data_IF_676599241728
#
_entry.id   IF_676599241728
#
_cell.length_a   1.000
_cell.length_b   1.000
_cell.length_c   1.000
_cell.angle_alpha   90.00
_cell.angle_beta   90.00
_cell.angle_gamma   90.00
#
_symmetry.space_group_name_H-M   'P 1'
#
loop_
_entity.id
_entity.type
_entity.pdbx_description
1 polymer ?
#
# COMPACT_ATOMS: atom_id res chain seq x y z
N UNK A 1 58.48 41.42 -65.85
CA UNK A 1 57.97 40.07 -65.30
C UNK A 1 57.18 40.26 -64.27
N UNK A 2 55.77 40.13 -64.11
CA UNK A 2 55.44 40.48 -62.41
C UNK A 2 54.93 39.67 -62.06
N UNK A 3 55.10 38.54 -60.86
CA UNK A 3 55.11 37.87 -59.95
C UNK A 3 53.50 37.20 -59.82
N UNK A 4 53.28 36.71 -60.41
CA UNK A 4 51.75 36.11 -60.43
C UNK A 4 51.74 35.65 -58.66
N UNK A 5 50.64 36.13 -58.09
CA UNK A 5 50.15 35.37 -56.95
C UNK A 5 49.35 34.46 -56.98
N UNK A 6 49.76 32.98 -57.15
CA UNK A 6 48.64 32.30 -56.64
C UNK A 6 48.05 31.81 -55.38
N UNK A 7 48.54 32.39 -54.39
CA UNK A 7 47.39 32.65 -53.42
C UNK A 7 46.22 33.59 -53.01
N UNK A 8 46.49 34.59 -54.18
CA UNK A 8 45.71 35.83 -54.46
C UNK A 8 44.74 34.89 -55.55
N UNK A 9 44.85 34.38 -56.01
CA UNK A 9 44.06 33.46 -57.31
C UNK A 9 43.51 32.63 -56.09
N UNK A 10 44.04 32.07 -55.36
CA UNK A 10 43.28 30.95 -54.56
C UNK A 10 42.10 31.23 -53.44
N UNK A 11 42.34 32.29 -53.08
CA UNK A 11 41.76 33.25 -52.54
C UNK A 11 40.34 33.89 -52.93
N UNK A 12 40.31 34.32 -54.39
CA UNK A 12 39.21 34.79 -55.24
C UNK A 12 38.61 33.82 -55.83
N UNK A 13 39.04 32.70 -55.98
CA UNK A 13 38.43 31.24 -55.78
C UNK A 13 37.96 30.71 -55.25
N UNK A 14 38.03 30.60 -53.31
CA UNK A 14 37.55 30.68 -52.68
C UNK A 14 35.93 31.38 -52.20
N UNK A 15 36.89 33.08 -52.33
CA UNK A 15 35.71 33.51 -51.83
C UNK A 15 34.48 33.55 -53.06
N UNK A 16 34.23 32.90 -54.08
CA UNK A 16 33.45 32.61 -55.08
C UNK A 16 32.66 31.66 -54.99
N UNK A 17 33.21 30.33 -55.03
CA UNK A 17 33.01 28.99 -54.60
C UNK A 17 32.62 28.98 -53.25
N UNK A 18 32.85 29.42 -51.92
CA UNK A 18 32.38 28.89 -50.24
C UNK A 18 31.12 29.77 -50.11
N UNK A 19 30.26 30.49 -50.49
CA UNK A 19 29.52 30.90 -50.43
C UNK A 19 28.27 30.20 -50.93
N UNK A 20 28.22 29.92 -51.99
CA UNK A 20 27.27 28.85 -52.71
C UNK A 20 26.83 27.26 -52.06
N UNK A 21 28.47 26.89 -52.18
CA UNK A 21 28.14 25.74 -51.47
C UNK A 21 28.01 25.51 -50.00
N UNK A 22 28.37 26.51 -49.23
CA UNK A 22 28.03 26.86 -47.81
C UNK A 22 25.98 26.91 -47.67
N UNK A 23 25.62 27.63 -48.75
CA UNK A 23 24.21 27.94 -48.68
C UNK A 23 23.91 26.69 -49.63
N UNK A 24 24.23 25.97 -50.52
CA UNK A 24 23.60 24.57 -50.69
C UNK A 24 23.71 23.29 -49.87
N UNK A 25 24.66 23.44 -48.94
CA UNK A 25 25.14 22.37 -47.68
C UNK A 25 23.64 23.05 -46.65
N UNK A 26 23.59 24.34 -46.12
CA UNK A 26 22.57 24.49 -45.09
C UNK A 26 21.56 24.30 -45.96
N UNK A 27 20.96 24.57 -46.93
CA UNK A 27 19.53 24.45 -47.07
C UNK A 27 19.18 22.98 -47.58
N UNK A 28 20.29 21.94 -47.53
CA UNK A 28 20.08 20.25 -47.70
C UNK A 28 20.15 20.00 -46.29
N UNK A 29 20.81 20.50 -45.49
CA UNK A 29 20.73 20.13 -43.91
C UNK A 29 19.41 20.47 -43.01
N UNK A 30 19.05 21.61 -43.82
CA UNK A 30 17.68 22.18 -43.22
C UNK A 30 16.41 21.28 -43.99
N UNK A 31 16.65 20.78 -44.74
CA UNK A 31 15.73 20.02 -45.87
C UNK A 31 15.69 18.44 -44.83
N UNK A 32 16.60 18.18 -45.01
CA UNK A 32 16.52 16.72 -43.94
C UNK A 32 16.47 16.77 -42.59
N UNK A 33 16.54 17.83 -41.81
CA UNK A 33 15.77 18.18 -40.63
C UNK A 33 14.98 18.26 -41.02
N UNK A 34 13.65 18.75 -41.55
CA UNK A 34 12.69 19.58 -41.63
C UNK A 34 11.29 18.19 -41.37
N UNK A 35 11.89 17.02 -41.33
CA UNK A 35 10.61 15.78 -40.66
C UNK A 35 11.15 15.56 -39.80
N UNK A 36 12.41 15.61 -38.72
CA UNK A 36 12.51 15.53 -37.89
C UNK A 36 11.49 16.34 -36.54
N UNK A 37 11.75 17.83 -37.37
CA UNK A 37 11.06 19.21 -36.40
C UNK A 37 9.39 18.71 -36.68
N UNK A 38 9.33 18.22 -38.01
CA UNK A 38 7.74 17.81 -37.98
C UNK A 38 7.61 16.79 -36.87
N UNK A 39 8.53 15.70 -36.85
CA UNK A 39 7.47 14.88 -35.85
C UNK A 39 7.90 15.05 -34.34
N UNK A 40 8.32 16.30 -34.01
CA UNK A 40 8.80 16.67 -32.57
C UNK A 40 7.55 17.77 -31.99
N UNK A 41 7.23 18.30 -33.32
CA UNK A 41 5.94 19.45 -32.75
C UNK A 41 4.82 18.59 -33.44
N UNK A 42 4.50 17.55 -33.76
CA UNK A 42 3.63 16.35 -33.76
C UNK A 42 3.72 15.88 -32.02
N UNK A 43 4.67 15.55 -31.99
CA UNK A 43 4.81 15.29 -30.64
C UNK A 43 4.31 15.37 -29.56
N UNK A 44 4.93 17.35 -29.61
CA UNK A 44 4.34 17.96 -28.50
C UNK A 44 3.01 18.41 -28.64
N UNK A 45 2.70 18.26 -29.39
CA UNK A 45 1.07 18.26 -30.07
C UNK A 45 0.29 17.39 -29.38
N UNK A 46 0.47 16.00 -29.51
CA UNK A 46 -0.03 15.08 -29.24
C UNK A 46 0.02 14.92 -27.24
N UNK A 47 1.67 15.67 -26.55
CA UNK A 47 1.24 16.02 -25.30
C UNK A 47 0.35 16.46 -24.95
N UNK A 48 0.46 17.78 -25.43
CA UNK A 48 -0.55 19.26 -25.03
C UNK A 48 -1.76 18.82 -25.44
N UNK A 49 -2.40 17.55 -26.38
CA UNK A 49 -3.75 17.54 -26.46
C UNK A 49 -4.21 16.36 -25.38
N UNK A 50 -3.41 14.90 -25.05
CA UNK A 50 -3.50 14.62 -23.75
C UNK A 50 -2.85 15.13 -22.57
N UNK A 51 -3.00 16.21 -22.49
CA UNK A 51 -2.97 17.22 -21.28
C UNK A 51 -4.55 17.56 -20.92
N UNK A 52 -5.16 17.69 -21.93
CA UNK A 52 -6.84 17.98 -21.41
C UNK A 52 -7.43 16.04 -20.71
N UNK A 53 -7.39 16.92 -19.61
CA UNK A 53 -8.17 16.28 -18.30
C UNK A 53 -9.00 14.88 -17.91
N UNK A 54 -9.09 14.47 -19.16
CA UNK A 54 -9.85 13.05 -19.50
C UNK A 54 -9.05 12.04 -18.92
N UNK A 55 -8.02 12.04 -18.60
CA UNK A 55 -7.31 10.30 -18.27
C UNK A 55 -7.27 10.21 -16.81
N UNK A 56 -7.70 11.66 -15.98
CA UNK A 56 -7.48 11.42 -14.59
C UNK A 56 -8.70 10.76 -14.28
N UNK A 57 -9.87 10.75 -14.81
CA UNK A 57 -10.82 10.37 -14.52
C UNK A 57 -11.85 9.07 -14.44
N UNK A 58 -10.78 8.11 -15.35
CA UNK A 58 -11.53 6.75 -15.71
C UNK A 58 -10.86 5.86 -14.57
N UNK A 59 -9.96 6.12 -14.31
CA UNK A 59 -8.67 4.79 -13.45
C UNK A 59 -8.92 4.75 -12.16
N UNK A 60 -9.82 5.98 -11.04
CA UNK A 60 -9.46 6.68 -9.94
C UNK A 60 -11.15 5.56 -9.18
N UNK A 61 -11.97 5.09 -9.77
CA UNK A 61 -12.80 4.78 -9.69
C UNK A 61 -13.04 3.22 -9.77
N UNK A 62 -12.02 2.81 -10.77
CA UNK A 62 -11.71 1.07 -10.80
C UNK A 62 -10.98 0.56 -9.96
N UNK A 63 -9.70 1.58 -9.50
CA UNK A 63 -8.68 1.25 -8.26
C UNK A 63 -9.09 1.38 -7.10
N UNK A 64 -10.20 2.00 -7.22
CA UNK A 64 -10.86 2.53 -5.18
C UNK A 64 -12.41 1.05 -5.20
N UNK A 65 -12.76 0.62 -6.28
CA UNK A 65 -13.61 -0.14 -6.12
C UNK A 65 -13.01 -1.69 -6.25
N UNK A 66 -11.25 -1.84 -6.52
CA UNK A 66 -10.78 -2.66 -6.63
C UNK A 66 -10.17 -3.07 -5.44
N UNK A 67 -9.59 -2.21 -4.92
CA UNK A 67 -9.44 -2.27 -3.44
C UNK A 67 -10.41 -2.28 -2.27
N UNK A 68 -11.30 -1.97 -2.80
CA UNK A 68 -13.05 -2.19 -1.60
C UNK A 68 -13.18 -3.69 -1.29
N UNK A 69 -13.27 -4.00 -2.95
CA UNK A 69 -13.74 -5.43 -2.40
C UNK A 69 -13.04 -6.31 -2.10
N UNK A 70 -11.37 -6.15 -2.33
CA UNK A 70 -10.20 -6.55 -1.60
C UNK A 70 -10.48 -6.94 0.09
N UNK A 71 -10.90 -5.39 0.33
CA UNK A 71 -11.32 -5.31 1.82
C UNK A 71 -12.12 -6.13 2.61
N UNK A 72 -13.76 -6.02 1.69
CA UNK A 72 -14.67 -6.77 1.59
C UNK A 72 -14.26 -8.66 1.81
N UNK A 73 -13.33 -9.11 1.07
CA UNK A 73 -13.29 -10.23 0.89
C UNK A 73 -12.35 -10.69 2.26
N UNK A 74 -11.52 -10.07 2.38
CA UNK A 74 -10.68 -9.70 3.82
C UNK A 74 -11.25 -10.26 4.98
N UNK A 75 -11.97 -9.33 5.10
CA UNK A 75 -12.71 -9.19 6.18
C UNK A 75 -14.00 -9.95 6.44
N UNK A 76 -14.79 -11.08 5.39
CA UNK A 76 -15.47 -12.02 5.14
C UNK A 76 -14.55 -13.39 5.51
N UNK A 77 -13.51 -12.89 5.21
CA UNK A 77 -12.25 -14.86 5.39
C UNK A 77 -12.38 -14.21 6.63
N UNK A 78 -12.06 -13.54 7.33
CA UNK A 78 -11.62 -12.99 8.72
C UNK A 78 -12.82 -13.28 9.23
N UNK A 79 -13.67 -13.13 9.50
CA UNK A 79 -15.04 -13.23 9.71
C UNK A 79 -15.90 -15.25 9.86
N UNK A 80 -15.23 -15.66 8.84
CA UNK A 80 -15.60 -16.92 8.78
C UNK A 80 -14.74 -17.75 9.68
N UNK A 81 -13.44 -17.24 9.43
CA UNK A 81 -12.39 -17.96 10.47
C UNK A 81 -12.54 -17.87 11.72
N UNK A 82 -12.99 -16.81 11.54
CA UNK A 82 -13.65 -16.16 13.62
C UNK A 82 -14.52 -17.53 13.88
N UNK A 83 -15.89 -17.06 13.69
CA UNK A 83 -16.87 -18.44 13.27
C UNK A 83 -16.33 -19.64 13.43
N UNK A 84 -15.33 -19.94 12.94
CA UNK A 84 -14.69 -21.50 12.46
C UNK A 84 -13.77 -22.05 14.09
N UNK A 85 -13.27 -20.28 14.76
CA UNK A 85 -12.65 -20.87 16.06
C UNK A 85 -13.45 -20.71 17.35
N UNK A 86 -14.24 -19.79 17.33
CA UNK A 86 -15.27 -19.49 18.38
C UNK A 86 -16.24 -20.93 18.30
N UNK A 87 -16.18 -22.22 17.17
CA UNK A 87 -16.40 -23.43 17.17
C UNK A 87 -15.39 -24.19 17.90
N UNK A 88 -14.11 -23.81 17.94
CA UNK A 88 -12.80 -24.49 19.02
C UNK A 88 -12.63 -24.50 20.30
N UNK A 89 -12.88 -23.24 20.72
CA UNK A 89 -12.86 -22.60 21.83
C UNK A 89 -14.72 -22.62 22.54
N UNK A 90 -14.43 -24.22 23.33
CA UNK A 90 -15.23 -24.24 24.35
C UNK A 90 -16.71 -24.78 24.13
N UNK A 91 -16.79 -26.23 24.07
CA UNK A 91 -18.02 -26.61 24.44
C UNK A 91 -19.11 -26.06 25.14
N UNK A 92 -20.44 -26.28 24.40
CA UNK A 92 -21.62 -25.20 25.04
C UNK A 92 -22.63 -25.30 25.77
N UNK A 93 -22.52 -26.34 26.65
CA UNK A 93 -22.82 -26.97 28.01
C UNK A 93 -21.55 -27.11 28.45
N UNK A 94 -20.87 -26.30 29.24
CA UNK A 94 -19.72 -26.29 30.27
C UNK A 94 -20.45 -24.85 31.40
N UNK A 95 -21.42 -25.74 32.40
CA UNK A 95 -22.04 -24.25 33.22
C UNK A 95 -20.60 -24.00 33.70
N UNK A 96 -21.37 -22.76 34.79
CA UNK A 96 -20.17 -21.70 35.30
C UNK A 96 -19.65 -22.42 36.20
N UNK A 97 -20.35 -23.59 36.99
CA UNK A 97 -19.64 -23.98 37.86
C UNK A 97 -18.17 -25.28 37.59
N UNK A 98 -18.17 -25.65 35.99
CA UNK A 98 -17.17 -26.47 36.09
C UNK A 98 -15.44 -25.78 35.60
N UNK A 99 -16.15 -24.62 34.76
CA UNK A 99 -14.77 -24.14 34.96
C UNK A 99 -14.48 -23.17 36.35
N UNK A 100 -15.31 -23.09 37.57
CA UNK A 100 -14.61 -22.09 38.59
C UNK A 100 -13.92 -23.41 39.40
N UNK A 101 -14.30 -24.94 38.93
CA UNK A 101 -13.87 -26.00 39.46
C UNK A 101 -12.25 -26.33 38.92
N UNK A 102 -12.27 -25.92 37.62
CA UNK A 102 -10.85 -26.40 37.26
C UNK A 102 -10.07 -25.11 37.37
N UNK A 103 -10.33 -24.17 37.66
CA UNK A 103 -9.42 -22.76 37.63
C UNK A 103 -8.88 -23.08 39.76
N UNK A 104 -10.02 -22.90 40.13
CA UNK A 104 -9.31 -23.28 41.39
C UNK A 104 -8.50 -24.76 41.89
N UNK A 105 -8.65 -25.66 41.42
CA UNK A 105 -7.74 -26.98 41.38
C UNK A 105 -6.21 -26.50 40.69
N UNK A 106 -6.47 -25.54 39.73
CA UNK A 106 -5.29 -25.26 38.98
C UNK A 106 -4.12 -24.44 40.21
N UNK A 107 -5.11 -23.60 40.69
CA UNK A 107 -4.56 -22.59 41.90
C UNK A 107 -4.02 -22.83 42.82
N UNK A 108 -4.96 -24.44 43.22
CA UNK A 108 -4.54 -25.16 44.72
C UNK A 108 -2.82 -25.66 44.24
N UNK A 109 -3.15 -26.52 43.23
CA UNK A 109 -1.71 -27.12 42.55
C UNK A 109 -0.48 -26.24 42.57
N UNK A 110 -0.87 -24.99 41.55
CA UNK A 110 -0.02 -24.28 42.23
C UNK A 110 0.49 -23.35 43.22
N UNK A 111 0.06 -22.91 44.39
CA UNK A 111 0.54 -22.69 45.68
C UNK A 111 0.96 -23.98 46.17
N UNK A 112 0.57 -24.94 45.91
CA UNK A 112 1.51 -26.15 46.36
C UNK A 112 2.62 -26.55 45.94
N UNK A 113 3.00 -26.41 44.61
CA UNK A 113 4.12 -26.25 43.69
C UNK A 113 5.01 -25.26 44.22
N UNK A 114 4.71 -24.08 44.77
CA UNK A 114 5.36 -22.88 45.13
C UNK A 114 6.15 -23.13 46.40
N UNK A 115 5.67 -24.11 47.24
CA UNK A 115 6.01 -24.09 48.60
C UNK A 115 5.41 -23.37 49.80
N UNK A 116 4.73 -22.32 48.85
CA UNK A 116 4.71 -20.80 50.05
C UNK A 116 3.27 -21.05 51.26
N UNK A 117 3.90 -21.08 52.25
CA UNK A 117 2.90 -20.93 53.59
C UNK A 117 2.23 -19.83 53.15
N UNK A 118 2.99 -18.17 53.11
CA UNK A 118 1.89 -17.63 52.78
C UNK A 118 0.64 -17.13 51.96
N UNK A 119 1.04 -17.61 50.83
CA UNK A 119 0.16 -17.89 50.01
C UNK A 119 -0.86 -19.31 50.41
N UNK A 120 -1.15 -19.79 50.88
CA UNK A 120 -1.93 -21.04 51.54
C UNK A 120 -2.72 -20.48 52.58
N UNK A 121 -1.91 -19.55 53.44
CA UNK A 121 -2.94 -18.87 54.29
C UNK A 121 -3.66 -17.84 54.05
N UNK A 122 -3.23 -17.12 53.15
CA UNK A 122 -4.35 -16.36 52.21
C UNK A 122 -5.64 -16.81 51.77
N UNK A 123 -5.14 -17.97 50.94
CA UNK A 123 -6.15 -18.73 49.80
C UNK A 123 -7.31 -18.78 50.98
N UNK A 124 -6.86 -19.91 52.03
CA UNK A 124 -7.76 -20.71 53.21
C UNK A 124 -8.85 -19.89 53.69
N UNK A 125 -8.16 -18.05 53.87
CA UNK A 125 -9.14 -17.30 54.77
C UNK A 125 -10.18 -16.40 53.94
N UNK A 126 -9.88 -16.60 52.22
CA UNK A 126 -11.15 -15.76 51.63
C UNK A 126 -11.86 -17.09 51.29
N UNK A 127 -11.75 -18.09 51.83
CA UNK A 127 -12.25 -19.29 51.05
C UNK A 127 -13.47 -19.56 52.38
N UNK A 128 -13.21 -18.83 53.81
CA UNK A 128 -13.92 -18.81 55.09
C UNK A 128 -15.41 -18.08 54.98
N UNK A 129 -14.71 -16.62 54.40
CA UNK A 129 -15.75 -15.23 54.82
C UNK A 129 -17.24 -15.16 53.20
N UNK A 130 -17.46 -16.53 52.53
CA UNK A 130 -18.36 -16.29 51.51
C UNK A 130 -19.12 -16.68 52.19
N UNK A 131 -19.95 -16.12 53.17
CA UNK A 131 -21.42 -16.60 53.92
C UNK A 131 -22.18 -15.74 52.41
N UNK A 132 -23.01 -16.98 51.93
CA UNK A 132 -23.88 -16.07 50.94
C UNK A 132 -24.82 -14.85 51.02
N UNK A 133 -24.54 -13.97 50.82
CA UNK A 133 -25.80 -12.93 50.83
C UNK A 133 -26.68 -13.29 49.75
N UNK A 134 -28.08 -14.11 49.98
CA UNK A 134 -29.09 -13.76 49.13
C UNK A 134 -29.76 -12.79 49.01
N UNK A 135 -29.22 -12.04 48.24
CA UNK A 135 -30.56 -11.02 47.73
C UNK A 135 -30.33 -10.57 45.72
N UNK A 136 -31.88 -11.39 45.38
CA UNK A 136 -31.90 -10.78 44.34
C UNK A 136 -31.46 -10.63 42.90
N UNK A 137 -32.19 -11.92 42.21
CA UNK A 137 -32.63 -12.13 40.70
C UNK A 137 -33.46 -10.76 40.62
N UNK A 138 -32.63 -10.07 39.62
CA UNK A 138 -33.76 -9.53 38.70
C UNK A 138 -33.47 -10.05 36.86
N UNK A 139 -33.49 -10.85 36.06
CA UNK A 139 -33.47 -10.93 34.88
C UNK A 139 -34.65 -10.28 34.22
N UNK A 140 -34.40 -9.23 33.85
CA UNK A 140 -34.93 -8.58 32.54
C UNK A 140 -34.75 -7.49 31.91
N UNK A 141 -34.80 -7.31 30.67
CA UNK A 141 -34.29 -5.82 29.59
C UNK A 141 -32.77 -5.39 29.57
N UNK A 142 -32.51 -6.50 28.87
CA UNK A 142 -31.92 -5.44 27.17
C UNK A 142 -32.26 -6.27 26.54
N UNK A 143 -33.27 -5.43 25.90
CA UNK A 143 -33.82 -5.42 24.31
C UNK A 143 -32.51 -5.25 23.55
#
# INVERSE_FOLDING_TARGET
MGEFDLDELAKKIAARLLPPLASALSDKLQAALQPVVGRVDKLIKLMSDNQSSATHCWFEPQLYSVMAKMMQMDRNEMDEKNKRVVFIGIPHATTKDVIKEEDEQMLREAITACDSRQLSESYAKDTQTIKPDEKDLDHSKLL
#
